data_IF_204436710751
#
_entry.id   IF_204436710751
#
_cell.length_a   1.000
_cell.length_b   1.000
_cell.length_c   1.000
_cell.angle_alpha   90.00
_cell.angle_beta   90.00
_cell.angle_gamma   90.00
#
_symmetry.space_group_name_H-M   'P 1'
#
loop_
_entity.id
_entity.type
_entity.pdbx_description
1 polymer ?
#
# COMPACT_ATOMS: atom_id res chain seq x y z
N UNK A 1 -1.54 17.87 -6.29
CA UNK A 1 -1.42 16.85 -7.62
C UNK A 1 -0.12 16.74 -7.45
N UNK A 2 0.35 15.16 -8.01
CA UNK A 2 1.63 14.90 -7.90
C UNK A 2 2.69 15.58 -9.02
N UNK A 3 3.77 15.67 -8.96
CA UNK A 3 4.56 16.57 -10.10
C UNK A 3 5.43 14.70 -10.95
N UNK A 4 4.92 15.21 -12.24
CA UNK A 4 5.51 13.91 -13.15
C UNK A 4 6.70 14.24 -13.55
N UNK A 5 7.65 15.48 -13.18
CA UNK A 5 8.64 15.56 -13.51
C UNK A 5 9.84 14.90 -12.04
N UNK A 6 9.32 15.17 -11.25
CA UNK A 6 9.97 13.98 -9.99
C UNK A 6 9.92 12.88 -10.11
N UNK A 7 10.85 12.40 -10.54
CA UNK A 7 11.21 10.99 -10.87
C UNK A 7 12.34 10.48 -10.34
N UNK A 8 13.01 9.29 -9.64
CA UNK A 8 13.40 8.56 -8.75
C UNK A 8 14.41 7.47 -9.84
N UNK A 9 14.91 7.98 -10.55
CA UNK A 9 16.16 6.66 -11.55
C UNK A 9 15.26 6.21 -12.76
N UNK A 10 13.96 7.45 -13.15
CA UNK A 10 12.74 7.02 -13.87
C UNK A 10 11.56 6.33 -13.89
N UNK A 11 11.74 5.96 -12.64
CA UNK A 11 10.19 5.95 -12.12
C UNK A 11 9.55 7.20 -11.53
N UNK A 12 8.26 7.11 -11.42
CA UNK A 12 7.60 8.10 -10.54
C UNK A 12 7.51 7.47 -9.34
N UNK A 13 7.52 8.57 -8.82
CA UNK A 13 8.00 8.45 -6.76
C UNK A 13 6.70 7.67 -5.89
N UNK A 14 6.27 7.24 -6.78
CA UNK A 14 4.97 6.50 -5.75
C UNK A 14 5.58 5.57 -5.73
N UNK A 15 6.63 5.08 -4.61
CA UNK A 15 6.55 3.82 -4.08
C UNK A 15 5.42 3.53 -3.06
N UNK A 16 4.26 2.82 -3.92
CA UNK A 16 3.22 2.39 -3.04
C UNK A 16 3.93 1.30 -2.43
N UNK A 17 3.55 1.75 -0.82
CA UNK A 17 4.13 0.69 -0.47
C UNK A 17 3.42 -1.00 0.05
N UNK A 18 3.63 -1.46 -1.11
CA UNK A 18 3.83 -2.86 -1.15
C UNK A 18 3.00 -3.85 0.34
N UNK A 19 3.45 -3.48 1.25
CA UNK A 19 2.92 -4.13 2.35
C UNK A 19 1.39 -3.67 2.91
N UNK A 20 1.50 -2.03 2.48
CA UNK A 20 -0.55 -1.20 2.77
C UNK A 20 -1.03 -1.76 1.36
N UNK A 21 -0.83 -1.94 0.24
CA UNK A 21 -1.29 -3.02 -1.03
C UNK A 21 -1.79 -4.42 0.00
N UNK A 22 -0.91 -5.02 0.40
CA UNK A 22 -0.83 -6.51 1.05
C UNK A 22 -2.27 -6.37 2.31
N UNK A 23 -1.90 -5.03 3.10
CA UNK A 23 -2.50 -4.93 4.37
C UNK A 23 -4.27 -4.83 4.10
N UNK A 24 -4.45 -3.53 2.51
CA UNK A 24 -5.88 -3.60 2.23
C UNK A 24 -6.35 -4.73 1.46
N UNK A 25 -5.90 -5.50 0.89
CA UNK A 25 -6.08 -6.95 0.39
C UNK A 25 -6.78 -7.93 1.50
N UNK A 26 -5.39 -8.26 2.24
CA UNK A 26 -6.10 -8.97 3.58
C UNK A 26 -7.31 -8.60 4.17
N UNK A 27 -7.07 -7.49 4.32
CA UNK A 27 -8.25 -6.92 5.42
C UNK A 27 -9.40 -6.70 4.78
N UNK A 28 -9.67 -5.83 3.90
CA UNK A 28 -11.00 -5.56 2.53
C UNK A 28 -11.50 -6.67 1.75
N UNK A 29 -10.93 -7.66 1.06
CA UNK A 29 -11.18 -8.74 0.65
C UNK A 29 -11.57 -9.92 1.42
N UNK A 30 -10.45 -10.33 1.96
CA UNK A 30 -10.11 -11.66 2.36
C UNK A 30 -10.84 -11.92 4.12
N UNK A 31 -11.57 -10.54 4.56
CA UNK A 31 -11.95 -10.62 6.04
C UNK A 31 -10.97 -11.10 6.94
N UNK A 32 -9.59 -10.79 6.39
CA UNK A 32 -8.35 -11.62 7.75
C UNK A 32 -7.28 -10.47 8.14
N UNK A 33 -6.88 -10.86 9.45
CA UNK A 33 -6.43 -9.94 10.74
C UNK A 33 -4.64 -9.77 9.63
N UNK A 34 -4.86 -8.85 9.28
CA UNK A 34 -3.70 -8.24 8.83
C UNK A 34 -2.72 -7.65 9.58
N UNK A 35 -2.90 -7.79 10.84
CA UNK A 35 -2.33 -7.25 11.92
C UNK A 35 -1.39 -8.47 12.15
N UNK A 36 -2.18 -9.29 12.54
CA UNK A 36 -1.21 -10.56 13.15
C UNK A 36 -0.40 -11.56 12.15
N UNK A 37 -1.16 -11.39 10.88
CA UNK A 37 -0.36 -12.10 9.50
C UNK A 37 0.97 -11.12 9.22
N UNK A 38 1.11 -9.56 9.01
CA UNK A 38 1.96 -9.11 8.30
C UNK A 38 2.87 -8.73 9.83
N UNK A 39 2.67 -8.68 11.07
CA UNK A 39 3.65 -8.79 12.48
C UNK A 39 3.41 -7.19 12.86
N UNK A 40 2.94 -6.35 12.32
CA UNK A 40 2.65 -4.88 12.73
C UNK A 40 1.63 -3.76 11.65
N UNK A 41 1.19 -3.14 12.26
CA UNK A 41 0.36 -2.32 11.32
C UNK A 41 0.69 -1.68 9.88
N UNK A 42 -0.28 -1.36 9.34
CA UNK A 42 0.11 -0.98 7.74
C UNK A 42 -0.80 -0.33 7.38
N UNK A 43 -1.26 1.34 6.80
CA UNK A 43 -1.61 1.93 6.49
C UNK A 43 -3.12 1.60 5.19
N UNK A 44 -4.32 1.28 5.17
CA UNK A 44 -4.81 0.85 4.22
C UNK A 44 -5.71 1.88 3.23
N UNK A 45 -5.20 1.18 2.29
CA UNK A 45 -5.66 1.99 1.04
C UNK A 45 -6.74 2.40 0.42
N UNK A 46 -6.79 3.70 0.21
CA UNK A 46 -8.66 4.12 0.07
C UNK A 46 -9.12 3.64 -1.56
N UNK A 47 -8.81 2.05 -1.60
CA UNK A 47 -9.31 1.34 -2.86
C UNK A 47 -10.48 0.16 -2.33
N UNK A 48 -11.79 0.20 -2.80
CA UNK A 48 -12.67 -0.76 -2.62
C UNK A 48 -13.82 -0.16 -2.66
#
# INVERSE_FOLDING_TARGET
MPDLADLDNGDLKYQVDFKSVYATVLSKWLDADAKSILGREYDLLQFV
#
